data_IF_306304092635
#
_entry.id   IF_306304092635
#
_cell.length_a   1.000
_cell.length_b   1.000
_cell.length_c   1.000
_cell.angle_alpha   90.00
_cell.angle_beta   90.00
_cell.angle_gamma   90.00
#
_symmetry.space_group_name_H-M   'P 1'
#
loop_
_entity.id
_entity.type
_entity.pdbx_description
1 polymer ?
#
# COMPACT_ATOMS: atom_id res chain seq x y z
N UNK A 1 30.50 17.00 6.82
CA UNK A 1 29.78 16.48 7.73
C UNK A 1 28.45 16.63 7.38
N UNK A 2 27.97 17.63 7.42
CA UNK A 2 26.10 17.72 6.87
C UNK A 2 25.79 16.85 6.12
N UNK A 3 26.63 16.84 5.07
CA UNK A 3 25.59 15.87 3.67
C UNK A 3 25.58 14.16 4.06
N UNK A 4 27.07 13.95 4.89
CA UNK A 4 26.97 12.21 5.55
C UNK A 4 25.64 12.67 6.30
N UNK A 5 25.72 13.45 7.25
CA UNK A 5 24.26 13.24 8.02
C UNK A 5 22.96 13.26 7.34
N UNK A 6 22.88 13.98 6.39
CA UNK A 6 21.68 13.92 5.67
C UNK A 6 20.92 12.68 5.08
N UNK A 7 22.33 12.07 4.37
CA UNK A 7 22.18 10.95 3.60
C UNK A 7 21.93 9.63 4.97
N UNK A 8 22.11 9.61 5.92
CA UNK A 8 22.11 8.75 7.01
C UNK A 8 20.68 8.38 7.59
N UNK A 9 20.38 9.98 7.69
CA UNK A 9 18.95 10.30 8.26
C UNK A 9 18.01 9.91 7.09
N UNK A 10 18.27 10.15 5.89
CA UNK A 10 17.04 9.80 4.90
C UNK A 10 17.17 8.50 5.00
N UNK A 11 18.29 7.60 4.77
CA UNK A 11 18.40 5.85 4.77
C UNK A 11 17.76 5.20 5.92
N UNK A 12 17.80 6.01 7.46
CA UNK A 12 16.83 5.93 8.61
C UNK A 12 15.57 5.58 8.53
N UNK A 13 14.99 6.71 7.29
CA UNK A 13 13.91 7.09 7.63
C UNK A 13 13.10 6.38 6.61
N UNK A 14 13.74 5.71 5.33
CA UNK A 14 13.20 4.41 4.36
C UNK A 14 13.40 3.40 5.01
N UNK A 15 14.36 3.22 5.69
CA UNK A 15 14.44 1.84 7.07
C UNK A 15 13.26 1.83 8.00
N UNK A 16 12.57 2.51 8.51
CA UNK A 16 11.21 2.84 9.43
C UNK A 16 10.29 2.83 8.36
N UNK A 17 10.44 3.41 7.52
CA UNK A 17 8.62 3.44 6.47
C UNK A 17 8.80 1.93 5.58
N UNK A 18 9.71 1.56 5.40
CA UNK A 18 9.93 -0.13 4.96
C UNK A 18 9.52 -0.83 5.82
N UNK A 19 9.94 -0.77 6.60
CA UNK A 19 9.83 -1.84 8.07
C UNK A 19 7.87 -1.54 8.25
N UNK A 20 7.45 -0.48 8.79
CA UNK A 20 6.00 -0.04 9.18
C UNK A 20 5.14 -0.64 8.32
N UNK A 21 5.72 -0.18 6.58
CA UNK A 21 4.82 -0.83 5.61
C UNK A 21 4.74 -2.38 5.13
N UNK A 22 5.89 -3.01 5.00
CA UNK A 22 6.09 -4.29 5.28
C UNK A 22 4.71 -4.97 6.54
N UNK A 23 4.92 -5.22 7.68
CA UNK A 23 4.08 -4.78 8.63
C UNK A 23 2.59 -4.93 8.28
N UNK A 24 2.52 -3.79 7.90
CA UNK A 24 1.27 -3.45 7.35
C UNK A 24 0.18 -4.40 5.94
N UNK A 25 1.47 -4.37 5.33
CA UNK A 25 1.11 -5.14 3.89
C UNK A 25 1.02 -6.40 3.99
N UNK A 26 1.62 -7.49 5.13
CA UNK A 26 1.66 -8.49 5.53
C UNK A 26 0.45 -8.82 6.11
N UNK A 27 -0.13 -8.20 6.78
CA UNK A 27 -1.60 -7.82 7.65
C UNK A 27 -2.60 -7.83 6.70
N UNK A 28 -2.66 -7.04 5.81
CA UNK A 28 -3.15 -7.03 4.72
C UNK A 28 -3.28 -8.14 3.85
N UNK A 29 -2.07 -8.76 3.18
CA UNK A 29 -2.23 -10.07 2.35
C UNK A 29 -3.02 -11.28 3.50
N UNK A 30 -2.47 -11.33 5.17
CA UNK A 30 -3.01 -12.15 5.18
C UNK A 30 -4.57 -12.32 5.42
N UNK A 31 -4.96 -10.96 5.62
CA UNK A 31 -6.77 -10.34 5.90
C UNK A 31 -7.35 -11.04 4.48
N UNK A 32 -6.73 -10.90 3.32
CA UNK A 32 -7.13 -11.11 1.95
C UNK A 32 -7.58 -12.61 2.03
N UNK A 33 -7.17 -13.34 2.46
CA UNK A 33 -7.45 -15.00 2.56
C UNK A 33 -8.74 -15.35 2.64
N UNK A 34 -9.90 -14.09 3.40
CA UNK A 34 -10.74 -14.66 3.88
C UNK A 34 -11.90 -13.66 2.66
N UNK A 35 -11.39 -12.79 1.86
CA UNK A 35 -11.96 -12.24 1.23
C UNK A 35 -12.87 -12.99 -0.02
N UNK A 36 -13.87 -12.66 -0.68
CA UNK A 36 -14.14 -13.41 -1.63
C UNK A 36 -13.62 -13.70 -2.81
N UNK A 37 -12.33 -12.98 -3.15
CA UNK A 37 -11.47 -12.78 -4.66
C UNK A 37 -9.87 -12.91 -3.89
N UNK A 38 -9.91 -13.92 -3.65
CA UNK A 38 -8.45 -13.87 -2.66
C UNK A 38 -7.11 -13.90 -3.74
N UNK A 39 -7.69 -14.75 -5.04
CA UNK A 39 -6.85 -14.89 -6.05
C UNK A 39 -6.28 -13.43 -6.30
N UNK A 40 -6.87 -12.48 -6.82
CA UNK A 40 -6.58 -10.89 -6.71
C UNK A 40 -5.85 -10.07 -5.87
N UNK A 41 -6.27 -9.95 -4.70
CA UNK A 41 -5.92 -9.42 -3.37
C UNK A 41 -4.69 -9.81 -3.07
N UNK A 42 -4.38 -10.99 -2.84
CA UNK A 42 -3.45 -11.56 -2.08
C UNK A 42 -2.09 -11.18 -2.73
N UNK A 43 -1.70 -11.42 -4.13
CA UNK A 43 -0.63 -11.06 -4.81
C UNK A 43 -0.60 -9.17 -4.85
N UNK A 44 -1.41 -8.78 -4.80
CA UNK A 44 -1.26 -7.40 -4.76
C UNK A 44 -0.89 -6.68 -3.40
N UNK A 45 -1.04 -6.93 -2.51
CA UNK A 45 -0.11 -7.00 -1.62
C UNK A 45 1.08 -7.90 -1.03
N UNK A 46 1.01 -8.89 -1.77
CA UNK A 46 2.26 -9.85 -1.53
C UNK A 46 3.41 -8.71 -2.60
N UNK A 47 2.96 -8.33 -3.52
CA UNK A 47 3.86 -7.09 -4.24
C UNK A 47 4.28 -6.11 -3.49
N UNK A 48 3.43 -5.52 -2.54
CA UNK A 48 2.94 -4.23 -1.95
C UNK A 48 4.14 -5.01 -0.39
N UNK A 49 4.04 -5.62 0.00
CA UNK A 49 4.85 -6.63 1.06
C UNK A 49 6.35 -6.47 0.55
N UNK A 50 6.62 -7.30 -0.39
CA UNK A 50 7.90 -7.57 -1.66
C UNK A 50 8.28 -6.21 -1.43
N UNK A 51 7.70 -4.60 -2.02
CA UNK A 51 8.24 -3.52 -2.33
C UNK A 51 8.70 -3.00 -1.24
N UNK A 52 7.94 -3.20 -0.18
CA UNK A 52 8.15 -2.41 1.22
C UNK A 52 9.64 -3.36 1.86
N UNK A 53 9.62 -4.78 1.98
CA UNK A 53 10.89 -5.54 1.90
C UNK A 53 11.98 -4.97 1.38
N UNK A 54 12.21 -4.49 0.25
CA UNK A 54 12.98 -3.98 -1.00
C UNK A 54 13.24 -2.52 -0.65
N UNK A 55 12.53 -1.56 -0.42
CA UNK A 55 12.64 -0.13 0.52
C UNK A 55 13.37 -0.36 1.93
N UNK A 56 12.43 -1.43 2.51
CA UNK A 56 13.67 -1.48 4.00
C UNK A 56 15.53 -1.52 3.29
N UNK A 57 15.25 -3.06 2.70
CA UNK A 57 17.16 -2.80 2.03
C UNK A 57 17.39 -2.12 1.31
N UNK A 58 16.83 -1.17 0.89
CA UNK A 58 17.73 0.52 0.05
C UNK A 58 17.47 0.20 -1.28
N UNK A 59 17.04 -1.40 -1.52
CA UNK A 59 16.88 -1.42 -2.95
C UNK A 59 15.96 -1.40 -4.21
N UNK A 60 15.32 -0.09 -3.90
CA UNK A 60 13.76 -0.09 -4.69
C UNK A 60 14.31 0.20 -5.87
N UNK A 61 13.67 0.14 -6.89
CA UNK A 61 13.37 0.48 -7.92
C UNK A 61 12.46 1.38 -8.38
N UNK A 62 13.02 2.90 -9.27
CA UNK A 62 12.56 3.91 -9.11
C UNK A 62 10.99 3.50 -10.52
N UNK A 63 11.23 3.46 -11.45
CA UNK A 63 10.39 2.40 -12.67
C UNK A 63 9.02 1.62 -12.07
N UNK A 64 9.58 0.57 -11.25
CA UNK A 64 8.61 -0.01 -11.09
C UNK A 64 7.54 1.06 -9.63
N UNK A 65 8.47 1.62 -8.98
CA UNK A 65 7.43 2.43 -8.07
C UNK A 65 6.51 3.52 -8.99
N UNK A 66 7.27 3.32 -9.58
CA UNK A 66 6.23 4.52 -10.83
C UNK A 66 5.19 4.04 -11.20
N UNK A 67 5.27 2.63 -11.70
CA UNK A 67 4.02 1.61 -12.57
C UNK A 67 3.05 1.33 -11.20
N UNK A 68 3.46 0.53 -10.52
CA UNK A 68 2.98 0.38 -9.43
C UNK A 68 2.18 1.31 -8.63
N UNK A 69 2.42 2.68 -8.53
CA UNK A 69 1.92 3.80 -8.33
C UNK A 69 0.68 3.88 -9.23
N UNK A 70 0.71 3.95 -10.46
CA UNK A 70 -0.12 4.18 -11.45
C UNK A 70 -1.14 3.52 -11.29
N UNK A 71 -0.86 2.26 -11.23
CA UNK A 71 -1.98 0.83 -11.51
C UNK A 71 -2.79 0.51 -9.81
N UNK A 72 -1.93 0.93 -9.06
CA UNK A 72 -2.42 0.98 -7.42
C UNK A 72 -4.13 1.96 -7.46
N UNK A 73 -3.18 3.16 -7.76
CA UNK A 73 -3.97 4.51 -7.62
C UNK A 73 -4.98 4.47 -8.69
N UNK A 74 -4.73 3.91 -9.85
CA UNK A 74 -5.79 3.84 -10.98
C UNK A 74 -6.91 3.45 -10.41
N UNK A 75 -6.46 2.11 -9.95
CA UNK A 75 -7.32 0.52 -9.47
C UNK A 75 -8.23 1.22 -8.77
N UNK A 76 -7.37 1.71 -7.24
CA UNK A 76 -8.61 2.43 -6.08
C UNK A 76 -9.48 3.56 -7.18
N UNK A 77 -8.90 4.43 -7.69
CA UNK A 77 -9.63 5.31 -7.95
C UNK A 77 -10.72 5.06 -8.93
N UNK A 78 -11.16 3.66 -10.08
CA UNK A 78 -11.95 2.97 -10.76
C UNK A 78 -13.37 2.74 -9.36
N UNK A 79 -12.42 2.03 -8.61
CA UNK A 79 -13.33 0.79 -7.44
C UNK A 79 -13.96 2.19 -6.83
N UNK A 80 -13.59 3.02 -6.50
CA UNK A 80 -13.97 4.16 -5.16
C UNK A 80 -14.87 4.57 -6.43
N UNK A 81 -15.09 4.96 -7.83
CA UNK A 81 -16.06 5.20 -9.21
C UNK A 81 -17.41 4.23 -9.00
N UNK A 82 -17.25 2.90 -8.64
CA UNK A 82 -18.46 2.20 -8.80
C UNK A 82 -18.93 1.87 -7.11
N UNK A 83 -18.73 2.29 -6.15
CA UNK A 83 -19.38 2.74 -5.16
C UNK A 83 -20.54 3.71 -4.83
N UNK A 84 -21.83 3.35 -4.89
CA UNK A 84 -23.23 3.92 -4.72
C UNK A 84 -23.38 4.81 -4.19
N UNK A 85 -22.68 4.71 -2.90
CA UNK A 85 -23.15 5.91 -1.66
C UNK A 85 -22.35 5.51 -0.62
N UNK A 86 -21.63 6.19 0.30
CA UNK A 86 -20.73 5.71 1.45
C UNK A 86 -21.79 5.43 2.60
N UNK A 87 -20.81 4.15 3.16
CA UNK A 87 -21.02 3.67 3.77
C UNK A 87 -20.74 3.04 5.24
N UNK A 88 -19.37 3.45 5.40
CA UNK A 88 -18.61 3.58 5.63
C UNK A 88 -17.33 2.28 6.00
N UNK A 89 -16.49 1.68 6.52
CA UNK A 89 -15.72 0.60 6.43
C UNK A 89 -16.20 -0.49 7.62
N UNK A 90 -17.07 -0.35 8.06
CA UNK A 90 -17.51 -1.36 9.21
C UNK A 90 -18.94 -1.30 9.31
N UNK A 91 -19.30 -3.08 9.68
CA UNK A 91 -20.69 -3.28 9.26
C UNK A 91 -21.12 -3.28 10.87
N UNK A 92 -22.18 -3.15 11.17
CA UNK A 92 -23.46 -3.36 12.97
C UNK A 92 -22.97 -4.86 13.17
N UNK A 93 -22.64 -5.34 13.99
CA UNK A 93 -22.83 -6.35 14.76
C UNK A 93 -22.20 -7.43 13.77
N UNK A 94 -23.20 -8.83 13.81
CA UNK A 94 -22.77 -9.50 12.82
C UNK A 94 -23.26 -9.91 11.31
N UNK A 95 -23.56 -8.73 10.88
CA UNK A 95 -24.35 -8.79 9.34
C UNK A 95 -23.27 -8.35 8.42
N UNK A 96 -23.25 -9.39 7.25
CA UNK A 96 -23.06 -9.22 6.20
C UNK A 96 -22.57 -7.83 5.85
N UNK A 97 -20.94 -8.00 4.77
CA UNK A 97 -20.80 -6.40 4.75
C UNK A 97 -21.19 -5.99 3.52
N UNK A 98 -21.69 -4.78 3.36
CA UNK A 98 -22.33 -4.44 2.24
C UNK A 98 -21.27 -4.33 1.23
N UNK A 99 -21.79 -4.47 -0.68
CA UNK A 99 -20.84 -3.86 -1.08
C UNK A 99 -20.17 -2.67 -1.46
N UNK A 100 -21.13 -1.26 -1.25
CA UNK A 100 -19.85 -0.38 -0.81
C UNK A 100 -19.28 0.08 0.02
N UNK A 101 -19.07 -1.17 1.47
CA UNK A 101 -18.26 -0.88 2.34
C UNK A 101 -16.70 -2.05 1.70
N UNK A 102 -17.01 -2.83 1.22
CA UNK A 102 -16.11 -3.59 0.52
C UNK A 102 -14.80 -3.00 -0.51
N UNK A 103 -15.95 -1.84 -1.79
CA UNK A 103 -15.39 -1.11 -2.08
C UNK A 103 -14.58 -0.22 -2.15
N UNK A 104 -15.38 0.16 -1.00
CA UNK A 104 -14.38 1.44 0.12
C UNK A 104 -13.03 0.86 0.79
N UNK A 105 -13.17 -0.24 1.07
CA UNK A 105 -12.01 -1.26 2.03
C UNK A 105 -10.87 -1.33 0.97
N UNK A 106 -11.65 -1.97 -0.36
CA UNK A 106 -10.59 -2.15 -1.43
C UNK A 106 -9.94 -0.91 -1.91
N UNK A 107 -10.78 -0.23 -2.30
CA UNK A 107 -10.23 1.37 -2.84
C UNK A 107 -8.83 2.23 -1.85
N UNK A 108 -9.64 2.17 -0.53
CA UNK A 108 -8.04 2.49 0.39
C UNK A 108 -7.43 1.62 0.75
N UNK A 109 -7.13 0.69 0.42
CA UNK A 109 -6.40 -0.52 0.76
C UNK A 109 -5.42 0.06 -0.23
N UNK A 110 -5.45 -0.09 -1.50
CA UNK A 110 -5.00 0.48 -2.61
C UNK A 110 -4.56 1.79 -2.59
N UNK A 111 -4.89 2.82 -2.14
CA UNK A 111 -4.42 4.33 -1.82
C UNK A 111 -3.34 3.88 -0.53
N UNK A 112 -3.67 3.12 0.72
CA UNK A 112 -2.43 3.13 1.14
C UNK A 112 -1.34 2.58 0.47
N UNK A 113 -1.28 1.36 -0.50
CA UNK A 113 -0.26 0.86 -0.89
C UNK A 113 0.13 1.81 -2.01
N UNK A 114 -0.66 2.50 -3.15
CA UNK A 114 -0.04 3.69 -3.57
C UNK A 114 0.72 4.68 -2.79
N UNK A 115 0.40 5.33 -2.20
CA UNK A 115 1.30 6.33 -1.23
C UNK A 115 2.50 5.75 -0.41
N UNK A 116 2.29 4.70 -0.28
CA UNK A 116 3.82 3.73 0.33
C UNK A 116 5.07 4.33 -0.42
N UNK A 117 4.27 3.36 -2.09
CA UNK A 117 5.45 3.55 -3.34
C UNK A 117 5.60 5.08 -3.49
N UNK A 118 5.11 5.87 -3.53
CA UNK A 118 5.59 7.76 -3.79
C UNK A 118 5.85 7.69 -2.70
N UNK A 119 5.83 7.32 -1.31
CA UNK A 119 7.43 7.77 -0.31
C UNK A 119 8.72 7.26 -0.53
N UNK A 120 8.58 6.20 -0.80
CA UNK A 120 9.40 5.34 -1.29
C UNK A 120 10.62 6.04 -2.05
N UNK A 121 9.86 6.45 -3.35
CA UNK A 121 10.25 6.95 -5.19
C UNK A 121 10.70 8.67 -4.48
N UNK A 122 10.26 9.35 -3.16
CA UNK A 122 10.39 10.51 -2.64
C UNK A 122 11.54 10.17 -1.75
N UNK A 123 11.97 9.22 -1.22
CA UNK A 123 12.80 9.04 -0.40
C UNK A 123 14.01 8.76 -1.20
N UNK A 124 13.96 8.09 -2.14
CA UNK A 124 15.28 7.68 -2.91
C UNK A 124 15.70 9.10 -3.63
N UNK A 125 14.80 9.50 -4.13
CA UNK A 125 15.50 10.97 -4.91
C UNK A 125 16.27 11.68 -4.11
N UNK A 126 15.88 11.73 -2.90
CA UNK A 126 16.35 12.54 -1.68
C UNK A 126 17.80 12.19 -1.02
N UNK A 127 18.47 11.31 -1.72
CA UNK A 127 19.53 10.63 -1.39
C UNK A 127 20.81 11.11 -1.99
#
# INVERSE_FOLDING_TARGET
KTFVLKLRAMKKLQSIAGILFTIVFILFTYWQFNDPDPILWVPIYGVATYVSIQAFRHKTNSELLIVLFILSASAGLQIWSEMTAWEGFLTDGLSMKTMNQELAREAVGLWIASSSFVIYYLLKLKK
#
